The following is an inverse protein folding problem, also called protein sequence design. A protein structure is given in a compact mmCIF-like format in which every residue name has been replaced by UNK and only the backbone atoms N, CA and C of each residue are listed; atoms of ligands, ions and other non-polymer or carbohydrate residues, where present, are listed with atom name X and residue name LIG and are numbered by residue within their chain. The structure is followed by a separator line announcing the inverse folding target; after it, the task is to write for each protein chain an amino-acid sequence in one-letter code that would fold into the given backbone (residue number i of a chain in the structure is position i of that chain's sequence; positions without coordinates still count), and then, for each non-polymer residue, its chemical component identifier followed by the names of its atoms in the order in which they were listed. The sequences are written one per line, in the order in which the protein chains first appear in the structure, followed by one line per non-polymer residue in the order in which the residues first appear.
data_IF_997991985212
#
_entry.id   IF_997991985212
#
_cell.length_a   1.000
_cell.length_b   1.000
_cell.length_c   1.000
_cell.angle_alpha   90.00
_cell.angle_beta   90.00
_cell.angle_gamma   90.00
#
_symmetry.space_group_name_H-M   'P 1'
#
loop_
_entity.id
_entity.type
_entity.pdbx_description
1 polymer ?
#
# COMPACT_ATOMS: atom_id res chain seq x y z
N UNK A 1 -13.12 39.44 0.65
CA UNK A 1 -14.16 38.24 -0.08
C UNK A 1 -15.06 39.61 -0.77
N UNK A 2 -15.40 39.23 -2.03
CA UNK A 2 -16.31 40.30 -2.68
C UNK A 2 -17.74 39.68 -3.21
N UNK A 3 -18.50 40.47 -2.49
CA UNK A 3 -20.06 39.44 -2.39
C UNK A 3 -20.34 39.35 -4.24
N UNK A 4 -20.11 40.62 -5.01
CA UNK A 4 -20.23 40.42 -6.71
C UNK A 4 -19.52 39.61 -7.57
N UNK A 5 -18.83 38.50 -6.77
CA UNK A 5 -17.87 37.62 -7.42
C UNK A 5 -18.61 36.25 -6.56
N UNK A 6 -19.43 35.46 -6.66
CA UNK A 6 -19.37 34.49 -6.03
C UNK A 6 -18.81 33.19 -6.25
N UNK A 7 -17.92 32.52 -5.65
CA UNK A 7 -17.27 31.31 -6.14
C UNK A 7 -18.83 30.29 -6.10
N UNK A 8 -18.36 29.18 -7.35
CA UNK A 8 -19.71 28.39 -7.50
C UNK A 8 -19.26 26.73 -7.29
N UNK A 9 -17.89 26.96 -6.72
CA UNK A 9 -16.76 25.11 -6.84
C UNK A 9 -16.80 25.76 -5.20
N UNK A 10 -17.25 24.13 -4.67
CA UNK A 10 -16.57 23.73 -3.44
C UNK A 10 -15.17 22.72 -2.86
N UNK A 11 -14.71 22.73 -2.22
CA UNK A 11 -13.38 21.75 -1.59
C UNK A 11 -14.53 20.34 -1.18
N UNK A 12 -14.63 19.61 -2.17
CA UNK A 12 -15.50 18.07 -0.88
C UNK A 12 -14.91 17.29 -0.19
N UNK A 13 -13.87 17.25 -1.15
CA UNK A 13 -12.67 16.37 -0.23
C UNK A 13 -11.27 16.37 -0.15
N UNK A 14 -10.43 16.04 0.11
CA UNK A 14 -8.62 16.07 -0.11
C UNK A 14 -8.23 14.25 0.15
N UNK A 15 -7.91 14.52 -1.46
CA UNK A 15 -6.77 12.92 -1.37
C UNK A 15 -5.16 12.85 -1.14
N UNK A 16 -5.03 11.55 -0.66
CA UNK A 16 -3.59 12.01 -0.34
C UNK A 16 -2.66 10.88 -1.14
N UNK A 17 -1.42 11.30 -1.56
CA UNK A 17 -1.04 10.33 -2.95
C UNK A 17 0.75 10.28 -2.58
N UNK A 18 1.64 10.14 -3.20
CA UNK A 18 3.06 10.39 -3.66
C UNK A 18 2.95 11.14 -5.05
N UNK A 19 4.15 11.74 -4.85
CA UNK A 19 4.57 12.63 -6.46
C UNK A 19 5.44 11.64 -7.28
N UNK A 20 4.66 10.96 -8.19
CA UNK A 20 5.47 9.96 -8.98
C UNK A 20 6.22 10.83 -10.14
N UNK A 21 7.85 9.99 -9.94
CA UNK A 21 8.87 11.15 -10.85
C UNK A 21 8.32 11.25 -12.26
N UNK A 22 7.05 10.71 -12.76
CA UNK A 22 6.64 11.37 -14.24
C UNK A 22 5.75 12.36 -14.19
N UNK A 23 4.76 12.38 -12.70
CA UNK A 23 4.19 13.31 -12.91
C UNK A 23 4.77 14.84 -12.00
N UNK A 24 5.57 14.71 -11.71
CA UNK A 24 6.55 15.93 -11.46
C UNK A 24 7.70 16.22 -12.45
N UNK A 25 7.98 15.63 -13.25
CA UNK A 25 8.71 15.92 -14.60
C UNK A 25 7.47 16.65 -15.52
N UNK A 26 6.33 15.92 -15.40
CA UNK A 26 5.26 16.66 -16.00
C UNK A 26 4.57 18.19 -15.63
N UNK A 27 4.59 18.20 -14.14
CA UNK A 27 4.14 19.45 -13.95
C UNK A 27 5.45 20.66 -13.79
N UNK A 28 6.47 20.35 -13.99
CA UNK A 28 7.95 21.06 -13.67
C UNK A 28 7.61 21.77 -15.35
N UNK A 29 7.84 23.02 -14.85
CA UNK A 29 8.45 23.75 -16.23
C UNK A 29 10.14 23.85 -16.43
N UNK A 30 11.04 23.70 -15.92
CA UNK A 30 12.46 23.85 -15.59
C UNK A 30 12.79 22.92 -15.02
N UNK A 31 14.37 21.76 -15.39
CA UNK A 31 15.23 21.31 -14.27
C UNK A 31 16.09 22.30 -13.46
N UNK A 32 16.00 22.36 -12.44
CA UNK A 32 17.29 22.98 -11.87
C UNK A 32 18.34 22.14 -11.82
N UNK A 33 19.49 22.68 -12.22
CA UNK A 33 20.96 22.25 -12.20
C UNK A 33 22.11 22.58 -11.71
N UNK A 34 21.68 24.28 -12.06
CA UNK A 34 22.92 24.94 -11.12
C UNK A 34 22.94 25.13 -9.81
N UNK A 35 23.92 25.27 -9.16
CA UNK A 35 23.61 25.45 -7.52
C UNK A 35 24.19 27.15 -7.17
N UNK A 36 24.65 28.18 -8.05
CA UNK A 36 24.52 29.20 -8.15
C UNK A 36 23.15 30.15 -8.46
N UNK A 37 22.53 30.49 -7.49
CA UNK A 37 21.03 31.26 -7.47
C UNK A 37 21.30 32.95 -8.58
N UNK A 38 22.35 33.57 -7.86
CA UNK A 38 22.50 34.75 -8.87
C UNK A 38 24.37 35.10 -9.49
N UNK A 39 24.53 35.80 -10.38
CA UNK A 39 25.58 36.11 -10.66
C UNK A 39 26.37 37.76 -9.86
N UNK A 40 27.36 38.12 -10.47
CA UNK A 40 28.10 39.26 -9.42
C UNK A 40 27.12 40.06 -9.76
N UNK A 41 26.39 40.49 -11.04
CA UNK A 41 25.29 41.25 -11.01
C UNK A 41 23.98 41.61 -10.25
N UNK A 42 24.05 40.42 -9.25
CA UNK A 42 22.96 39.94 -8.79
C UNK A 42 21.68 39.49 -9.62
N UNK A 43 21.96 39.41 -10.91
CA UNK A 43 20.99 38.66 -12.02
C UNK A 43 20.90 37.09 -11.27
N UNK A 44 19.26 36.18 -11.86
CA UNK A 44 19.17 35.25 -11.50
C UNK A 44 19.71 34.17 -12.72
N UNK A 45 20.46 32.91 -12.42
CA UNK A 45 20.90 32.52 -13.17
C UNK A 45 20.29 31.27 -13.83
N UNK A 46 20.58 31.35 -15.09
CA UNK A 46 19.34 30.06 -16.08
C UNK A 46 19.97 28.58 -15.43
N UNK A 47 19.00 27.75 -14.65
CA UNK A 47 18.86 26.49 -14.05
C UNK A 47 19.47 26.87 -12.59
N UNK A 48 19.12 28.36 -12.23
CA UNK A 48 19.57 27.96 -10.73
C UNK A 48 17.98 28.20 -10.27
N UNK A 49 18.12 28.28 -8.78
CA UNK A 49 16.72 27.92 -7.93
C UNK A 49 15.81 29.46 -8.03
N UNK A 50 16.77 30.61 -8.66
CA UNK A 50 15.71 31.58 -9.06
C UNK A 50 15.42 31.94 -10.36
N UNK A 51 15.26 30.99 -11.45
CA UNK A 51 14.80 30.97 -12.96
C UNK A 51 13.85 31.49 -13.07
N UNK A 52 13.76 33.00 -13.96
CA UNK A 52 12.75 33.58 -14.61
C UNK A 52 11.67 32.24 -14.61
N UNK A 53 11.66 31.28 -15.27
CA UNK A 53 10.41 30.27 -15.46
C UNK A 53 10.01 30.03 -14.42
N UNK A 54 10.11 29.85 -12.77
CA UNK A 54 9.95 29.69 -11.86
C UNK A 54 8.99 30.74 -11.49
N UNK A 55 9.42 31.50 -11.95
CA UNK A 55 9.23 33.08 -11.65
C UNK A 55 9.53 34.04 -11.93
N UNK A 56 9.59 35.30 -11.26
CA UNK A 56 10.64 36.74 -11.09
C UNK A 56 10.48 36.73 -9.84
N UNK A 57 11.84 37.33 -9.12
CA UNK A 57 12.14 37.76 -8.17
C UNK A 57 11.14 38.98 -7.51
N UNK A 58 11.46 40.05 -8.73
CA UNK A 58 10.52 41.05 -8.56
C UNK A 58 9.82 41.62 -9.37
N UNK A 59 8.57 42.40 -8.66
CA UNK A 59 7.34 42.37 -9.13
C UNK A 59 7.25 43.37 -10.36
N UNK A 60 8.81 43.68 -11.26
CA UNK A 60 8.33 44.27 -12.68
C UNK A 60 8.86 43.62 -13.14
N UNK A 61 9.40 42.67 -12.97
CA UNK A 61 10.47 41.39 -14.03
C UNK A 61 8.94 40.20 -14.48
N UNK A 62 9.14 40.05 -15.46
CA UNK A 62 8.06 39.30 -16.15
C UNK A 62 8.51 37.93 -16.40
N UNK A 63 7.65 36.66 -15.62
CA UNK A 63 7.78 35.64 -15.80
C UNK A 63 8.26 34.67 -17.11
N UNK A 64 9.08 34.14 -17.61
CA UNK A 64 8.96 33.28 -18.42
C UNK A 64 8.40 32.48 -19.43
N UNK A 65 7.49 31.98 -18.45
CA UNK A 65 5.84 30.80 -18.07
C UNK A 65 4.98 30.97 -18.25
N UNK A 66 4.78 32.58 -17.86
CA UNK A 66 3.31 32.56 -17.64
C UNK A 66 3.30 34.36 -18.22
N UNK A 67 4.42 34.65 -18.58
CA UNK A 67 4.85 36.17 -18.94
C UNK A 67 3.51 37.13 -18.41
N UNK A 68 3.55 37.08 -17.32
CA UNK A 68 2.76 37.53 -15.91
C UNK A 68 3.45 38.42 -15.77
N UNK A 69 3.78 39.38 -15.17
CA UNK A 69 4.25 40.16 -13.92
C UNK A 69 4.74 39.81 -12.46
N UNK A 70 5.83 39.71 -11.80
CA UNK A 70 5.53 39.34 -10.19
C UNK A 70 4.57 39.45 -9.43
N UNK A 71 3.81 40.47 -9.75
CA UNK A 71 2.64 40.52 -8.86
C UNK A 71 1.60 39.78 -9.25
N UNK A 72 1.41 39.21 -10.46
CA UNK A 72 0.35 38.03 -10.68
C UNK A 72 0.38 37.08 -11.06
N UNK A 73 1.77 36.80 -11.32
CA UNK A 73 2.70 35.27 -11.59
C UNK A 73 2.32 34.38 -10.23
N UNK A 74 1.75 33.19 -10.56
CA UNK A 74 1.10 32.49 -9.47
C UNK A 74 2.54 31.39 -8.86
N UNK A 75 3.43 31.66 -9.52
CA UNK A 75 4.98 30.91 -9.61
C UNK A 75 4.29 29.59 -10.28
N UNK A 76 5.77 28.66 -10.87
CA UNK A 76 5.27 27.40 -11.23
C UNK A 76 6.81 26.57 -10.51
N UNK A 77 6.32 25.37 -11.20
CA UNK A 77 7.42 24.16 -10.02
C UNK A 77 8.30 24.06 -10.90
N UNK A 78 9.82 23.63 -10.39
CA UNK A 78 10.59 23.25 -10.98
C UNK A 78 11.02 21.95 -10.73
N UNK A 79 11.61 20.96 -11.31
CA UNK A 79 12.20 19.46 -10.61
C UNK A 79 13.79 20.00 -10.49
N UNK A 80 14.24 19.13 -9.77
CA UNK A 80 15.96 18.76 -9.63
C UNK A 80 15.77 17.24 -9.98
N UNK A 81 16.82 16.96 -11.04
CA UNK A 81 16.71 15.01 -11.09
C UNK A 81 17.67 15.05 -10.24
N UNK A 82 17.48 14.08 -9.25
CA UNK A 82 18.54 13.09 -8.54
C UNK A 82 19.33 12.24 -9.62
N UNK A 83 20.36 11.77 -9.19
CA UNK A 83 21.51 11.70 -10.14
C UNK A 83 21.35 9.77 -9.23
N UNK A 84 20.97 9.33 -8.30
CA UNK A 84 20.43 8.66 -7.82
C UNK A 84 18.90 8.06 -6.68
N UNK A 85 18.56 7.05 -6.82
CA UNK A 85 17.38 7.08 -5.98
C UNK A 85 17.96 6.85 -4.33
N UNK A 86 17.17 8.07 -3.87
CA UNK A 86 17.12 8.59 -2.46
C UNK A 86 15.37 8.12 -1.77
N UNK A 87 15.96 7.02 -0.90
CA UNK A 87 14.80 6.57 0.19
C UNK A 87 14.04 8.50 0.79
N UNK A 88 12.79 8.51 0.48
CA UNK A 88 12.16 9.40 1.17
C UNK A 88 12.41 9.63 2.84
N UNK A 89 12.52 10.33 3.69
CA UNK A 89 13.35 10.05 4.85
C UNK A 89 11.88 9.91 5.58
N UNK A 90 10.61 10.24 5.18
CA UNK A 90 9.09 10.55 6.02
C UNK A 90 9.30 8.92 5.64
N UNK A 91 9.29 8.01 4.88
CA UNK A 91 8.41 6.79 4.85
C UNK A 91 9.75 5.68 4.91
N UNK A 92 10.70 6.27 5.69
CA UNK A 92 12.05 5.71 6.13
C UNK A 92 11.57 4.24 6.69
N UNK A 93 10.93 4.54 7.77
CA UNK A 93 10.89 3.32 9.03
C UNK A 93 9.86 1.90 8.03
N UNK A 94 8.80 3.08 6.93
CA UNK A 94 7.87 2.01 6.44
C UNK A 94 8.74 0.98 5.45
N UNK A 95 10.05 1.56 5.16
CA UNK A 95 10.59 1.19 3.70
C UNK A 95 11.40 -0.30 4.30
N UNK A 96 12.14 0.27 5.37
CA UNK A 96 13.08 -0.23 6.70
C UNK A 96 11.90 -1.75 7.00
N UNK A 97 11.10 -1.39 7.69
CA UNK A 97 10.19 -2.64 8.09
C UNK A 97 9.59 -3.65 7.02
N UNK A 98 9.43 -3.19 5.61
CA UNK A 98 8.82 -3.82 4.45
C UNK A 98 10.41 -4.53 4.40
N UNK A 99 11.41 -4.13 4.08
CA UNK A 99 12.93 -4.59 3.72
C UNK A 99 12.76 -5.54 4.25
N UNK A 100 12.72 -5.46 5.89
CA UNK A 100 13.22 -6.55 7.16
C UNK A 100 12.27 -7.44 6.45
N UNK A 101 10.92 -7.52 6.24
CA UNK A 101 9.82 -8.63 6.14
C UNK A 101 10.18 -9.45 4.49
N UNK A 102 10.82 -8.55 3.61
CA UNK A 102 11.19 -9.51 2.17
C UNK A 102 12.59 -10.23 2.54
N UNK A 103 12.22 -11.65 1.75
CA UNK A 103 13.65 -12.92 1.05
C UNK A 103 14.43 -11.89 0.44
N UNK A 104 16.34 -11.83 0.40
CA UNK A 104 16.68 -10.90 -0.13
C UNK A 104 17.22 -12.27 -1.55
N UNK A 105 16.51 -13.40 -1.88
CA UNK A 105 16.56 -14.74 -2.81
C UNK A 105 15.30 -14.60 -3.53
N UNK A 106 14.12 -14.69 -3.00
CA UNK A 106 13.18 -14.88 -3.73
C UNK A 106 12.56 -13.75 -4.26
N UNK A 107 13.12 -12.69 -3.21
CA UNK A 107 11.92 -11.63 -3.64
C UNK A 107 10.45 -11.44 -3.35
N UNK A 108 9.91 -12.42 -2.92
CA UNK A 108 8.85 -12.60 -1.62
C UNK A 108 8.75 -12.22 -0.13
N UNK A 109 7.49 -11.61 0.09
CA UNK A 109 7.54 -11.86 1.85
C UNK A 109 8.20 -13.10 2.47
N UNK A 110 8.75 -12.97 3.84
CA UNK A 110 9.64 -14.15 4.19
C UNK A 110 8.07 -15.30 4.80
N UNK A 111 6.88 -14.88 5.16
CA UNK A 111 5.96 -15.80 5.41
C UNK A 111 5.37 -16.52 4.44
N UNK A 112 4.61 -17.62 5.06
CA UNK A 112 3.99 -18.43 3.83
C UNK A 112 3.71 -18.23 3.13
N UNK A 113 3.14 -18.24 2.07
CA UNK A 113 3.00 -17.61 0.74
C UNK A 113 0.96 -17.99 0.98
N UNK A 114 0.87 -19.06 1.81
CA UNK A 114 -0.88 -18.95 2.27
C UNK A 114 -1.32 -17.73 3.06
N UNK A 115 -0.52 -17.61 4.28
CA UNK A 115 -0.80 -16.43 4.89
C UNK A 115 -0.53 -14.90 3.97
N UNK A 116 0.20 -15.41 3.12
CA UNK A 116 -0.05 -13.51 2.54
C UNK A 116 -0.94 -13.70 1.73
N UNK A 117 -1.52 -14.68 1.30
CA UNK A 117 -2.85 -14.52 -0.11
C UNK A 117 -3.97 -14.24 0.94
N UNK A 118 -3.92 -14.88 2.37
CA UNK A 118 -5.57 -14.50 3.86
C UNK A 118 -5.19 -12.70 3.49
N UNK A 119 -3.74 -12.51 4.18
CA UNK A 119 -3.59 -11.36 4.44
C UNK A 119 -4.30 -10.52 3.45
N UNK A 120 -4.01 -10.60 2.05
CA UNK A 120 -4.03 -9.53 1.00
C UNK A 120 -5.77 -9.79 0.52
N UNK A 121 -6.21 -11.25 1.18
CA UNK A 121 -7.99 -10.97 0.83
C UNK A 121 -8.62 -10.15 2.00
N UNK A 122 -8.10 -10.37 3.71
CA UNK A 122 -8.57 -9.51 4.50
C UNK A 122 -8.44 -7.98 4.48
N UNK A 123 -7.45 -7.31 3.80
CA UNK A 123 -7.07 -5.81 3.46
C UNK A 123 -8.31 -5.75 2.42
N UNK A 124 -8.58 -6.84 1.38
CA UNK A 124 -9.48 -6.18 0.59
C UNK A 124 -11.18 -5.93 0.69
N UNK A 125 -11.29 -6.77 1.45
CA UNK A 125 -12.62 -6.90 2.44
C UNK A 125 -12.70 -5.92 3.01
N UNK A 126 -11.50 -5.08 4.04
CA UNK A 126 -11.64 -4.10 4.76
C UNK A 126 -11.36 -3.12 4.24
N UNK A 127 -10.91 -2.98 2.90
CA UNK A 127 -11.15 -1.61 2.05
C UNK A 127 -12.47 -1.72 1.29
N UNK A 128 -13.37 -2.51 1.41
CA UNK A 128 -14.78 -2.54 1.24
C UNK A 128 -15.92 -2.02 2.11
N UNK A 129 -14.82 -2.25 3.62
CA UNK A 129 -16.14 -1.90 4.65
C UNK A 129 -16.50 -3.22 5.15
N UNK A 130 -16.24 -4.73 4.83
CA UNK A 130 -16.49 -5.62 4.99
C UNK A 130 -15.79 -6.51 6.29
N UNK A 131 -16.06 -5.80 7.12
CA UNK A 131 -15.08 -6.37 8.74
C UNK A 131 -15.64 -7.80 9.32
N UNK A 132 -16.47 -8.24 9.20
CA UNK A 132 -17.19 -9.22 9.60
C UNK A 132 -16.81 -10.54 8.93
N UNK A 133 -16.58 -10.46 7.41
CA UNK A 133 -16.08 -11.02 6.52
C UNK A 133 -14.42 -11.64 6.31
N UNK A 134 -13.71 -9.86 6.70
CA UNK A 134 -12.54 -10.34 6.78
C UNK A 134 -12.15 -10.52 8.04
N UNK A 135 -13.05 -10.99 9.00
CA UNK A 135 -12.16 -11.56 10.53
C UNK A 135 -12.95 -13.25 10.73
N UNK A 136 -13.59 -13.22 10.28
CA UNK A 136 -14.10 -15.26 9.76
C UNK A 136 -13.48 -15.45 8.54
N UNK A 137 -12.53 -14.88 7.85
CA UNK A 137 -11.16 -15.89 7.22
C UNK A 137 -9.99 -16.13 7.97
N UNK A 138 -10.26 -17.05 8.13
CA UNK A 138 -8.89 -17.58 8.67
C UNK A 138 -8.24 -18.80 8.20
N UNK A 139 -7.20 -19.47 8.31
CA UNK A 139 -6.57 -20.57 7.97
C UNK A 139 -7.52 -21.51 7.70
N UNK A 140 -7.98 -22.13 9.19
CA UNK A 140 -8.59 -22.92 9.00
C UNK A 140 -10.18 -23.37 8.74
N UNK A 141 -10.53 -21.97 8.33
CA UNK A 141 -12.33 -21.74 8.08
C UNK A 141 -12.41 -22.01 6.48
N UNK A 142 -11.58 -22.30 5.88
CA UNK A 142 -11.25 -22.08 4.52
C UNK A 142 -11.31 -23.99 4.00
N UNK A 143 -10.84 -24.81 4.62
CA UNK A 143 -10.78 -26.44 4.71
C UNK A 143 -12.17 -27.11 4.72
N UNK A 144 -12.74 -26.64 5.64
CA UNK A 144 -14.34 -27.13 6.09
C UNK A 144 -15.06 -26.52 4.90
N UNK A 145 -14.93 -27.32 4.12
CA UNK A 145 -16.42 -27.13 3.04
C UNK A 145 -16.31 -29.01 1.86
N UNK A 146 -16.59 -29.86 2.16
CA UNK A 146 -17.09 -30.96 1.48
C UNK A 146 -17.95 -31.74 2.67
N UNK A 147 -18.95 -31.55 2.49
CA UNK A 147 -20.07 -31.59 0.81
C UNK A 147 -21.37 -31.85 1.70
N UNK A 148 -22.36 -31.10 1.13
CA UNK A 148 -23.46 -31.50 0.21
C UNK A 148 -23.97 -31.34 -0.46
N UNK A 149 -24.16 -32.47 -1.38
CA UNK A 149 -24.61 -32.94 -2.48
C UNK A 149 -25.25 -32.14 -3.31
N UNK A 150 -25.24 -32.14 -4.55
CA UNK A 150 -26.28 -31.63 -5.41
C UNK A 150 -26.42 -33.29 -5.81
N UNK A 151 -27.52 -33.35 -5.84
CA UNK A 151 -28.81 -34.29 -5.89
C UNK A 151 -30.06 -34.45 -5.25
N UNK A 152 -30.87 -33.67 -5.90
CA UNK A 152 -31.91 -33.80 -5.67
C UNK A 152 -32.92 -33.27 -7.43
N UNK A 153 -33.72 -34.23 -7.72
CA UNK A 153 -34.03 -35.48 -7.77
C UNK A 153 -34.72 -35.20 -6.50
N UNK A 154 -36.48 -35.35 -7.20
CA UNK A 154 -37.77 -34.77 -6.82
C UNK A 154 -38.46 -35.60 -6.17
N UNK A 155 -38.65 -35.70 -4.44
CA UNK A 155 -39.94 -35.97 -3.90
C UNK A 155 -39.86 -35.58 -2.51
N UNK A 156 -40.96 -35.28 -2.14
CA UNK A 156 -41.27 -34.54 -0.75
C UNK A 156 -41.10 -35.97 0.06
N UNK A 157 -40.66 -35.22 1.85
CA UNK A 157 -41.86 -35.10 2.83
C UNK A 157 -40.90 -34.43 4.17
N UNK A 158 -42.18 -34.35 5.30
CA UNK A 158 -41.68 -33.87 6.49
C UNK A 158 -40.99 -34.60 7.70
N UNK A 159 -40.23 -33.78 8.88
CA UNK A 159 -40.07 -33.79 10.39
C UNK A 159 -38.69 -33.88 10.51
N UNK A 160 -38.35 -33.67 11.30
CA UNK A 160 -37.20 -33.24 12.58
C UNK A 160 -36.69 -34.04 12.96
N UNK A 161 -35.25 -34.14 13.57
CA UNK A 161 -34.54 -34.86 14.73
C UNK A 161 -33.46 -34.06 14.68
N UNK A 162 -33.04 -33.55 15.65
CA UNK A 162 -31.93 -33.25 16.87
C UNK A 162 -31.49 -34.21 17.03
N UNK A 163 -30.06 -35.05 16.39
CA UNK A 163 -29.00 -35.20 17.05
C UNK A 163 -28.12 -34.88 16.73
N UNK A 164 -26.24 -35.04 17.16
CA UNK A 164 -25.40 -35.82 16.58
C UNK A 164 -24.54 -34.86 17.46
N UNK A 165 -24.15 -35.72 18.59
CA UNK A 165 -23.13 -36.52 19.11
C UNK A 165 -21.47 -35.80 18.18
N UNK A 166 -20.58 -34.76 19.26
CA UNK A 166 -19.34 -34.82 19.25
C UNK A 166 -18.81 -36.07 19.13
N UNK A 167 -18.25 -36.27 18.18
CA UNK A 167 -16.88 -37.22 18.03
C UNK A 167 -15.66 -36.49 17.30
N UNK A 168 -15.21 -36.52 18.46
CA UNK A 168 -13.62 -36.05 18.02
C UNK A 168 -13.09 -37.02 17.52
N UNK A 169 -12.80 -36.97 15.82
CA UNK A 169 -11.86 -37.13 15.06
C UNK A 169 -10.86 -36.32 14.57
N UNK A 170 -9.99 -37.30 15.24
CA UNK A 170 -8.00 -36.59 15.34
C UNK A 170 -7.69 -36.87 13.51
N UNK A 171 -6.96 -36.32 12.89
CA UNK A 171 -5.88 -36.66 11.78
C UNK A 171 -6.38 -36.50 10.58
N UNK A 172 -6.45 -35.54 10.01
CA UNK A 172 -6.01 -35.64 8.63
C UNK A 172 -5.43 -34.06 8.13
N UNK A 173 -4.35 -33.55 8.32
CA UNK A 173 -3.77 -32.62 7.40
C UNK A 173 -4.06 -31.79 6.10
N UNK A 174 -4.42 -30.97 6.05
CA UNK A 174 -4.78 -29.90 5.30
C UNK A 174 -3.63 -29.59 4.51
N UNK A 175 -3.68 -30.60 3.24
CA UNK A 175 -3.13 -30.16 1.83
C UNK A 175 -3.75 -30.05 0.83
N UNK A 176 -4.77 -28.54 1.33
CA UNK A 176 -4.72 -27.52 0.14
C UNK A 176 -3.63 -27.08 -0.72
N UNK A 177 -3.89 -27.15 -2.35
CA UNK A 177 -2.37 -26.45 -3.01
C UNK A 177 -2.82 -25.15 -3.23
N UNK A 178 -1.62 -23.98 -3.19
CA UNK A 178 -1.58 -22.97 -3.53
C UNK A 178 -2.62 -22.15 -4.41
N UNK A 179 -2.46 -23.03 -5.53
CA UNK A 179 -3.87 -22.40 -6.93
C UNK A 179 -5.10 -22.75 -6.01
N UNK A 180 -5.26 -23.46 -5.56
CA UNK A 180 -6.48 -24.02 -5.31
C UNK A 180 -7.41 -22.81 -4.01
N UNK A 181 -6.35 -22.54 -3.14
CA UNK A 181 -6.37 -21.54 -1.84
C UNK A 181 -6.72 -20.17 -2.96
N UNK A 182 -6.04 -19.88 -3.63
CA UNK A 182 -6.11 -18.64 -4.44
C UNK A 182 -7.64 -18.52 -5.02
N UNK A 183 -8.06 -19.38 -5.64
CA UNK A 183 -9.48 -19.34 -6.34
C UNK A 183 -10.40 -19.04 -5.73
N UNK A 184 -10.58 -20.32 -4.09
CA UNK A 184 -11.42 -19.99 -3.28
C UNK A 184 -11.34 -18.53 -2.34
N UNK A 185 -9.99 -17.80 -2.09
CA UNK A 185 -10.19 -16.70 -1.40
C UNK A 185 -10.99 -15.53 -2.38
N UNK A 186 -10.48 -16.30 -3.78
CA UNK A 186 -11.02 -15.28 -4.85
C UNK A 186 -12.75 -15.17 -5.52
N UNK A 187 -13.28 -16.54 -5.01
CA UNK A 187 -14.72 -16.59 -4.93
C UNK A 187 -15.18 -15.80 -3.80
N UNK A 188 -14.80 -16.24 -2.98
CA UNK A 188 -14.97 -15.45 -1.73
C UNK A 188 -15.12 -13.92 -1.27
N UNK A 189 -14.21 -13.43 -1.51
CA UNK A 189 -13.85 -12.01 -1.96
C UNK A 189 -14.99 -11.64 -2.76
N UNK A 190 -15.21 -11.84 -4.19
CA UNK A 190 -16.22 -11.56 -4.97
C UNK A 190 -17.66 -11.65 -4.51
N UNK A 191 -18.09 -12.79 -3.85
CA UNK A 191 -19.43 -13.41 -3.22
C UNK A 191 -19.75 -12.12 -2.41
N UNK A 192 -18.25 -11.92 -1.49
CA UNK A 192 -18.85 -10.97 -0.17
C UNK A 192 -18.98 -9.25 -0.91
N UNK A 193 -18.50 -9.31 -1.62
CA UNK A 193 -18.21 -7.90 -1.97
C UNK A 193 -19.61 -7.27 -3.05
N UNK A 194 -19.72 -8.60 -3.69
CA UNK A 194 -21.41 -8.26 -4.73
C UNK A 194 -22.20 -8.58 -3.66
N UNK A 195 -22.49 -9.19 -2.41
CA UNK A 195 -23.60 -9.03 -1.62
C UNK A 195 -23.42 -7.79 -0.78
N UNK A 196 -22.28 -6.75 -0.75
CA UNK A 196 -22.33 -5.73 -0.03
C UNK A 196 -22.27 -4.36 -0.87
N UNK A 197 -22.59 -4.81 -2.19
CA UNK A 197 -22.65 -3.47 -2.95
C UNK A 197 -24.08 -2.75 -3.01
N UNK A 198 -25.12 -3.92 -2.21
CA UNK A 198 -26.31 -3.34 -2.29
C UNK A 198 -26.24 -1.92 -0.79
N UNK A 199 -25.25 -2.29 -0.05
CA UNK A 199 -25.35 -1.53 1.15
C UNK A 199 -24.43 -0.16 1.52
N UNK A 200 -24.70 0.67 1.31
CA UNK A 200 -24.00 1.89 1.51
C UNK A 200 -23.34 2.51 2.52
N UNK A 201 -22.02 3.34 2.27
CA UNK A 201 -20.65 3.51 2.84
C UNK A 201 -21.15 3.94 4.35
N UNK A 202 -20.07 2.58 4.66
CA UNK A 202 -20.41 2.35 6.39
C UNK A 202 -19.10 2.96 7.46
N UNK A 203 -19.76 3.72 8.59
CA UNK A 203 -18.20 3.78 9.45
C UNK A 203 -16.78 3.46 9.50
N UNK A 204 -15.85 4.29 9.31
CA UNK A 204 -15.11 4.32 8.57
C UNK A 204 -13.53 3.72 9.58
N UNK A 205 -14.11 3.86 11.23
CA UNK A 205 -12.90 3.90 12.21
C UNK A 205 -12.85 2.42 12.55
N UNK A 206 -13.75 1.30 12.75
CA UNK A 206 -13.46 0.04 12.83
C UNK A 206 -12.80 -0.44 11.99
N UNK A 207 -12.78 -0.22 10.65
CA UNK A 207 -11.93 -0.30 9.50
C UNK A 207 -10.86 -0.04 9.68
N UNK A 208 -10.27 1.20 9.67
CA UNK A 208 -8.67 1.51 9.69
C UNK A 208 -8.11 0.40 11.01
N UNK A 209 -8.63 0.46 12.14
CA UNK A 209 -7.82 -0.41 13.43
C UNK A 209 -7.91 -2.07 12.92
N UNK A 210 -8.85 -2.80 11.99
CA UNK A 210 -8.85 -3.86 11.57
C UNK A 210 -7.54 -4.06 10.40
N UNK A 211 -7.41 -2.71 9.45
CA UNK A 211 -6.38 -2.71 8.39
C UNK A 211 -4.83 -2.51 9.31
N UNK A 212 -4.79 -2.06 10.14
CA UNK A 212 -3.56 -1.72 11.23
C UNK A 212 -3.43 -2.78 11.42
N UNK A 213 -4.09 -3.55 12.48
CA UNK A 213 -4.07 -4.69 13.21
C UNK A 213 -3.63 -6.13 12.12
N UNK A 214 -4.20 -6.34 11.05
CA UNK A 214 -3.83 -7.13 9.79
C UNK A 214 -2.06 -6.34 9.38
N UNK A 215 -1.48 -5.55 9.07
CA UNK A 215 -0.51 -4.54 8.57
C UNK A 215 0.37 -5.51 9.69
N UNK A 216 -0.04 -5.11 11.02
CA UNK A 216 0.80 -5.35 11.69
C UNK A 216 1.22 -7.41 12.05
N UNK A 217 0.07 -7.61 12.06
CA UNK A 217 -0.10 -9.22 12.46
C UNK A 217 1.01 -9.86 11.08
N UNK A 218 0.79 -9.39 9.74
CA UNK A 218 1.58 -9.68 8.96
C UNK A 218 3.32 -9.51 9.16
N UNK A 219 3.37 -8.67 8.96
CA UNK A 219 4.60 -7.98 9.56
C UNK A 219 5.51 -8.44 10.72
N UNK A 220 4.74 -9.12 11.82
CA UNK A 220 5.46 -9.95 12.42
C UNK A 220 5.55 -11.26 12.31
N UNK A 221 4.64 -11.44 11.50
CA UNK A 221 4.60 -13.21 11.18
C UNK A 221 6.30 -13.16 10.26
N UNK A 222 5.87 -11.99 9.51
CA UNK A 222 7.40 -12.33 8.56
C UNK A 222 8.58 -12.24 9.54
N UNK A 223 8.67 -11.61 10.56
CA UNK A 223 10.16 -11.42 11.72
C UNK A 223 10.20 -12.52 12.25
N UNK A 224 9.40 -13.38 12.64
CA UNK A 224 9.71 -14.74 13.54
C UNK A 224 10.51 -15.04 12.84
N UNK A 225 10.92 -15.66 11.79
CA UNK A 225 12.05 -16.82 11.22
C UNK A 225 12.60 -16.11 10.87
N UNK A 226 14.13 -16.33 10.57
CA UNK A 226 15.41 -15.94 9.77
C UNK A 226 15.19 -16.14 8.69
N UNK A 227 14.60 -17.74 7.95
CA UNK A 227 14.14 -18.88 7.07
C UNK A 227 13.37 -18.15 6.21
N UNK A 228 13.34 -18.00 5.07
CA UNK A 228 12.14 -17.91 4.37
C UNK A 228 11.31 -19.29 4.11
N UNK A 229 10.05 -19.46 4.17
CA UNK A 229 9.38 -20.28 4.24
C UNK A 229 8.66 -20.46 2.60
N UNK A 230 9.08 -19.80 1.83
CA UNK A 230 9.35 -20.11 0.16
C UNK A 230 10.03 -20.54 -0.36
N UNK A 231 11.42 -20.27 0.17
CA UNK A 231 12.38 -20.93 -0.81
C UNK A 231 13.50 -21.43 0.14
N UNK A 232 13.30 -21.36 1.75
CA UNK A 232 14.05 -22.13 2.60
C UNK A 232 15.28 -21.22 2.97
N UNK A 233 15.75 -20.12 2.18
CA UNK A 233 16.87 -19.24 2.46
C UNK A 233 16.91 -18.46 3.46
N UNK A 234 18.01 -18.71 4.10
CA UNK A 234 18.56 -17.92 5.38
C UNK A 234 18.34 -16.56 5.23
N UNK A 235 17.73 -15.76 5.67
CA UNK A 235 17.71 -14.18 5.28
C UNK A 235 19.07 -13.36 6.24
N UNK A 236 19.65 -12.41 6.19
CA UNK A 236 20.53 -11.44 6.45
C UNK A 236 19.77 -10.39 7.10
N UNK A 237 20.21 -9.98 8.50
CA UNK A 237 19.64 -9.24 9.31
C UNK A 237 19.78 -7.26 8.53
N UNK A 238 19.36 -6.88 8.57
CA UNK A 238 19.24 -5.65 8.21
C UNK A 238 18.79 -4.52 9.54
N UNK A 239 20.51 -3.67 9.66
CA UNK A 239 20.71 -2.54 10.19
C UNK A 239 20.06 -1.18 9.80
N UNK A 240 19.20 -0.05 10.15
CA UNK A 240 19.26 1.23 9.90
C UNK A 240 19.95 2.03 10.76
N UNK A 241 21.06 2.65 10.45
CA UNK A 241 21.90 3.47 10.92
C UNK A 241 21.15 5.28 10.72
N UNK A 242 20.80 5.89 11.69
CA UNK A 242 20.43 7.42 11.66
C UNK A 242 19.14 8.06 10.66
N UNK A 243 18.45 7.12 10.47
CA UNK A 243 17.51 7.24 8.78
C UNK A 243 18.09 7.55 7.73
N UNK A 244 19.75 7.75 7.72
CA UNK A 244 20.44 7.87 6.09
C UNK A 244 21.14 6.39 5.52
N UNK A 245 21.13 5.34 6.53
CA UNK A 245 22.04 4.35 5.72
C UNK A 245 20.89 2.92 6.35
N UNK A 246 21.04 1.91 5.35
CA UNK A 246 20.60 0.99 5.52
C UNK A 246 22.00 -0.44 5.21
N UNK A 247 22.11 -1.17 6.08
CA UNK A 247 23.53 -1.61 6.21
C UNK A 247 22.61 -3.43 6.37
N UNK A 248 23.28 -3.93 5.56
CA UNK A 248 23.21 -5.45 5.54
C UNK A 248 24.43 -6.68 6.35
N UNK A 249 23.77 -7.31 8.07
CA UNK A 249 24.67 -7.81 8.60
C UNK A 249 25.37 -9.02 7.85
N UNK A 250 26.47 -9.34 7.65
CA UNK A 250 26.82 -10.45 7.30
C UNK A 250 26.33 -11.72 7.88
N UNK A 251 26.03 -12.94 7.72
CA UNK A 251 25.57 -13.85 7.51
C UNK A 251 26.84 -14.37 8.82
N UNK A 252 26.55 -14.23 10.21
CA UNK A 252 27.28 -14.80 10.76
C UNK A 252 27.59 -16.17 10.93
N UNK A 253 29.10 -16.71 10.55
CA UNK A 253 29.37 -17.70 10.28
C UNK A 253 29.40 -18.59 11.25
N UNK A 254 28.72 -19.90 11.74
CA UNK A 254 28.03 -20.54 12.99
C UNK A 254 29.44 -21.43 12.85
N UNK A 255 30.68 -20.94 13.88
CA UNK A 255 31.51 -21.93 14.59
C UNK A 255 30.49 -22.83 14.98
#
# INVERSE_FOLDING_TARGET
MNIAQPVTSEVNGVAFSLLLPSETRKLSVKQIYNPQMLDTLNNPVKGGAYDPALGPINARDLCSTCMLDGTKCPGHFGHIELPCPVVNPLLWNDTVNTLRGMCFYCGYMRANRKTVMIATAKLRLLHKGLVKEALDLDIGTLSKKKATGASRGDSDKDEAVEDNTFEEDTDSQDNLSVTQLSDRLRKYCRRAIRKAADIGDYKQTNVNREVSNVIKWITEECRKSKFCRNCGARNTSIRAVNNTSILKEAHSQAQ
#
